data_IF_492102790363
#
_entry.id   IF_492102790363
#
_cell.length_a   1.000
_cell.length_b   1.000
_cell.length_c   1.000
_cell.angle_alpha   90.00
_cell.angle_beta   90.00
_cell.angle_gamma   90.00
#
_symmetry.space_group_name_H-M   'P 1'
#
loop_
_entity.id
_entity.type
_entity.pdbx_description
1 polymer ?
#
# COMPACT_ATOMS: atom_id res chain seq x y z
N UNK A 1 -9.12 -25.38 6.90
CA UNK A 1 -8.93 -24.74 5.39
C UNK A 1 -8.24 -23.18 5.91
N UNK A 2 -6.52 -23.02 5.69
CA UNK A 2 -6.37 -21.63 5.45
C UNK A 2 -6.29 -20.94 4.07
N UNK A 3 -6.71 -19.83 4.73
CA UNK A 3 -7.15 -18.77 3.33
C UNK A 3 -6.49 -17.30 4.02
N UNK A 4 -5.95 -16.96 2.63
CA UNK A 4 -4.99 -15.48 2.88
C UNK A 4 -5.36 -14.74 2.22
N UNK A 5 -6.15 -13.47 2.74
CA UNK A 5 -6.93 -12.56 1.72
C UNK A 5 -6.78 -11.34 2.15
N UNK A 6 -5.41 -11.46 2.70
CA UNK A 6 -4.62 -10.10 3.17
C UNK A 6 -3.37 -9.73 2.39
N UNK A 7 -3.10 -9.67 0.78
CA UNK A 7 -2.24 -9.60 0.50
C UNK A 7 -1.65 -7.67 0.38
N UNK A 8 -2.86 -6.91 0.68
CA UNK A 8 -2.63 -5.83 0.63
C UNK A 8 -1.75 -5.22 2.13
N UNK A 9 -1.63 -6.51 3.41
CA UNK A 9 -0.30 -6.09 4.41
C UNK A 9 0.59 -6.81 3.97
N UNK A 10 1.03 -7.63 3.60
CA UNK A 10 2.02 -8.49 2.52
C UNK A 10 1.70 -9.72 1.96
N UNK A 11 2.61 -10.20 0.71
CA UNK A 11 2.25 -11.56 0.23
C UNK A 11 3.71 -12.38 0.77
N UNK A 12 2.65 -13.79 -0.05
CA UNK A 12 4.12 -14.62 -0.15
C UNK A 12 4.87 -14.76 -1.20
N UNK A 13 6.44 -15.48 -0.86
CA UNK A 13 7.02 -14.64 -2.06
C UNK A 13 6.92 -15.89 -3.20
N UNK A 14 6.56 -15.05 -4.69
CA UNK A 14 7.07 -15.97 -5.34
C UNK A 14 7.80 -17.19 -5.88
N UNK A 15 7.79 -18.67 -6.51
CA UNK A 15 8.44 -19.81 -6.26
C UNK A 15 9.90 -19.07 -7.41
N UNK A 16 9.05 -18.34 -8.36
CA UNK A 16 10.49 -17.96 -9.04
C UNK A 16 11.74 -17.09 -8.58
N UNK A 17 10.76 -16.32 -7.56
CA UNK A 17 11.78 -15.26 -6.55
C UNK A 17 12.66 -16.08 -6.00
N UNK A 18 12.27 -17.10 -5.23
CA UNK A 18 13.11 -17.97 -4.03
C UNK A 18 14.11 -18.65 -5.43
N UNK A 19 13.62 -19.28 -6.23
CA UNK A 19 14.93 -20.04 -7.27
C UNK A 19 15.65 -18.97 -7.50
N UNK A 20 15.28 -17.93 -7.97
CA UNK A 20 16.40 -16.67 -8.38
C UNK A 20 17.26 -16.10 -7.37
N UNK A 21 17.11 -16.07 -6.16
CA UNK A 21 17.66 -15.37 -4.67
C UNK A 21 18.79 -17.11 -4.60
N UNK A 22 17.90 -17.86 -4.32
CA UNK A 22 19.15 -19.26 -3.86
C UNK A 22 20.61 -18.68 -4.08
N UNK A 23 21.17 -18.89 -5.18
CA UNK A 23 22.39 -19.06 -5.45
C UNK A 23 22.92 -17.85 -4.84
N UNK A 24 22.19 -17.02 -3.79
CA UNK A 24 22.79 -15.72 -3.25
C UNK A 24 22.80 -16.16 -2.03
N UNK A 25 21.99 -17.04 -1.30
CA UNK A 25 22.21 -17.65 -0.02
C UNK A 25 23.19 -18.52 0.13
N UNK A 26 23.64 -18.79 -1.21
CA UNK A 26 24.88 -20.00 -0.92
C UNK A 26 26.03 -19.74 -1.53
N UNK A 27 26.43 -19.54 -2.50
CA UNK A 27 27.69 -19.52 -3.54
C UNK A 27 27.78 -17.75 -4.02
N UNK A 28 27.34 -17.16 -3.90
CA UNK A 28 27.11 -16.05 -4.49
C UNK A 28 26.92 -14.46 -3.12
N UNK A 29 27.83 -15.28 -2.82
CA UNK A 29 28.20 -14.17 -1.10
C UNK A 29 29.23 -13.02 -1.20
N UNK A 30 29.39 -12.99 -2.20
CA UNK A 30 30.97 -12.16 -2.22
C UNK A 30 30.04 -10.31 -1.77
N UNK A 31 31.06 -9.57 -1.09
CA UNK A 31 30.23 -8.29 -0.78
C UNK A 31 30.78 -7.38 -2.31
N UNK A 32 30.06 -6.74 -2.24
CA UNK A 32 29.57 -5.37 -3.43
C UNK A 32 30.82 -5.05 -3.56
N UNK A 33 31.09 -4.50 -2.61
CA UNK A 33 32.08 -2.95 -2.36
C UNK A 33 33.48 -4.07 -2.34
N UNK A 34 33.56 -5.26 -2.71
CA UNK A 34 34.84 -6.06 -2.82
C UNK A 34 35.53 -6.00 -3.89
N UNK A 35 36.80 -5.55 -4.31
CA UNK A 35 37.41 -5.66 -5.77
C UNK A 35 37.57 -7.17 -6.59
N UNK A 36 37.24 -7.89 -5.86
CA UNK A 36 37.36 -9.71 -5.89
C UNK A 36 36.50 -10.03 -6.91
N UNK A 37 36.97 -11.11 -7.63
CA UNK A 37 36.23 -11.59 -7.98
C UNK A 37 34.99 -12.20 -7.49
N UNK A 38 34.56 -12.32 -6.57
CA UNK A 38 33.09 -12.65 -5.55
C UNK A 38 32.34 -11.32 -5.28
N UNK A 39 33.05 -10.34 -5.25
CA UNK A 39 32.68 -8.66 -4.92
C UNK A 39 31.91 -8.65 -6.48
N UNK A 40 32.66 -8.68 -7.34
CA UNK A 40 32.21 -8.19 -8.87
C UNK A 40 31.27 -8.95 -9.43
N UNK A 41 31.46 -10.06 -8.85
CA UNK A 41 29.86 -10.92 -9.53
C UNK A 41 28.83 -10.82 -8.62
N UNK A 42 28.96 -10.29 -7.63
CA UNK A 42 27.68 -9.63 -6.64
C UNK A 42 27.07 -8.57 -7.13
N UNK A 43 28.24 -7.60 -7.61
CA UNK A 43 27.81 -5.94 -7.80
C UNK A 43 27.00 -5.92 -9.06
N UNK A 44 27.77 -6.62 -10.03
CA UNK A 44 27.42 -7.41 -11.09
C UNK A 44 25.27 -7.50 -11.16
N UNK A 45 25.11 -8.45 -10.34
CA UNK A 45 23.90 -8.87 -10.41
C UNK A 45 22.81 -7.68 -9.52
N UNK A 46 23.54 -6.84 -8.76
CA UNK A 46 22.80 -5.56 -8.22
C UNK A 46 22.44 -4.25 -9.75
N UNK A 47 23.52 -4.29 -10.07
CA UNK A 47 23.47 -3.25 -11.28
C UNK A 47 22.33 -3.88 -12.35
N UNK A 48 22.72 -5.16 -12.71
CA UNK A 48 21.58 -5.67 -13.27
C UNK A 48 20.27 -5.50 -13.19
N UNK A 49 19.75 -5.67 -11.49
CA UNK A 49 18.61 -5.03 -10.79
C UNK A 49 17.94 -4.38 -11.25
N UNK A 50 18.73 -3.46 -11.10
CA UNK A 50 18.92 -1.70 -10.81
C UNK A 50 18.30 -1.49 -12.48
N UNK A 51 19.23 -1.78 -13.55
CA UNK A 51 18.40 -1.79 -14.93
C UNK A 51 17.03 -2.34 -14.87
N UNK A 52 16.77 -3.55 -14.60
CA UNK A 52 15.34 -4.18 -15.36
C UNK A 52 14.61 -3.08 -14.56
N UNK A 53 14.37 -3.00 -13.19
CA UNK A 53 13.60 -1.93 -12.42
C UNK A 53 13.65 -0.59 -13.40
N UNK A 54 14.56 0.36 -13.78
CA UNK A 54 14.82 1.46 -14.29
C UNK A 54 13.92 0.83 -15.41
N UNK A 55 14.79 0.09 -16.55
CA UNK A 55 13.49 -0.04 -17.41
C UNK A 55 12.10 -0.66 -17.58
N UNK A 56 11.53 -1.07 -16.56
CA UNK A 56 10.19 -1.16 -16.25
C UNK A 56 9.44 -0.46 -15.98
N UNK A 57 10.39 0.88 -15.12
CA UNK A 57 9.52 2.47 -15.19
C UNK A 57 9.66 3.43 -15.63
N UNK A 58 10.72 2.91 -16.95
CA UNK A 58 11.05 4.00 -18.19
C UNK A 58 11.93 4.70 -17.78
N UNK A 59 12.78 5.09 -17.05
CA UNK A 59 13.79 5.93 -16.58
C UNK A 59 15.08 5.08 -16.81
N UNK A 60 15.94 6.24 -16.14
CA UNK A 60 17.59 5.78 -16.05
C UNK A 60 17.81 5.41 -14.64
N UNK A 61 18.67 3.60 -14.94
CA UNK A 61 19.52 3.62 -13.92
C UNK A 61 19.53 4.47 -12.61
N UNK A 62 20.37 5.13 -12.77
CA UNK A 62 21.12 6.47 -12.33
C UNK A 62 19.83 6.82 -10.77
N UNK A 63 18.56 7.03 -11.37
CA UNK A 63 17.14 7.08 -10.39
C UNK A 63 17.23 6.64 -9.89
N UNK A 64 18.00 4.98 -9.66
CA UNK A 64 16.82 4.01 -8.58
C UNK A 64 17.77 3.95 -7.43
N UNK A 65 17.15 3.90 -6.27
CA UNK A 65 18.14 3.73 -5.70
C UNK A 65 17.34 2.79 -4.08
N UNK A 66 18.10 1.72 -3.96
CA UNK A 66 17.84 0.16 -2.92
C UNK A 66 17.65 0.66 -1.76
N UNK A 67 16.50 0.31 -1.12
CA UNK A 67 16.44 1.31 0.33
C UNK A 67 15.50 -0.10 1.56
N UNK A 68 15.59 -0.26 2.99
CA UNK A 68 14.77 -1.26 3.03
C UNK A 68 13.39 -1.49 3.27
N UNK A 69 12.47 -0.46 2.44
CA UNK A 69 10.87 -0.33 2.31
C UNK A 69 10.83 0.64 2.20
N UNK A 70 9.29 0.72 1.80
CA UNK A 70 8.76 2.13 1.46
C UNK A 70 8.80 2.83 2.38
N UNK A 71 8.72 2.46 3.64
CA UNK A 71 8.92 3.24 5.01
C UNK A 71 9.93 4.60 4.76
N UNK A 72 11.28 3.77 4.52
CA UNK A 72 12.69 4.39 4.23
C UNK A 72 12.74 5.10 3.26
N UNK A 73 12.18 4.86 2.47
CA UNK A 73 11.95 5.64 1.24
C UNK A 73 11.45 6.47 1.28
N UNK A 74 10.09 7.08 1.69
CA UNK A 74 9.23 7.73 2.50
C UNK A 74 10.02 8.95 2.95
N UNK A 75 10.47 8.27 4.38
CA UNK A 75 11.13 9.35 5.42
C UNK A 75 12.58 10.02 4.20
N UNK A 76 13.09 9.42 3.61
CA UNK A 76 13.81 9.72 2.47
C UNK A 76 13.83 11.26 1.82
N UNK A 77 12.55 10.71 0.70
CA UNK A 77 12.10 12.05 -0.34
C UNK A 77 11.44 13.19 0.59
N UNK A 78 10.51 12.63 1.64
CA UNK A 78 10.09 13.91 2.44
C UNK A 78 10.97 14.76 3.24
N UNK A 79 11.86 14.07 4.36
CA UNK A 79 12.45 14.69 5.45
C UNK A 79 13.83 15.22 4.72
N UNK A 80 14.65 14.78 3.14
CA UNK A 80 15.71 15.63 2.63
C UNK A 80 15.18 16.58 1.61
N UNK A 81 13.89 16.37 0.83
CA UNK A 81 13.70 17.43 -0.06
C UNK A 81 13.07 18.75 0.87
N UNK A 82 12.14 18.82 2.04
CA UNK A 82 12.00 19.59 2.94
C UNK A 82 13.22 20.65 3.47
N UNK A 83 14.40 19.39 3.78
CA UNK A 83 15.74 20.11 4.13
C UNK A 83 16.20 20.91 2.64
N UNK A 84 16.68 19.77 1.68
CA UNK A 84 17.39 20.52 0.61
C UNK A 84 17.20 22.07 0.07
N UNK A 85 15.70 21.41 0.06
CA UNK A 85 14.98 22.78 -1.13
C UNK A 85 14.39 23.55 -0.64
N UNK A 86 14.38 23.65 0.88
CA UNK A 86 14.08 24.73 1.98
C UNK A 86 12.64 24.40 1.72
N UNK A 87 12.18 23.85 1.69
CA UNK A 87 10.39 24.00 1.32
C UNK A 87 9.60 24.23 3.14
N UNK A 88 9.16 25.62 3.14
CA UNK A 88 8.15 25.65 4.52
C UNK A 88 6.76 25.11 4.06
N UNK A 89 6.19 24.26 3.17
CA UNK A 89 4.58 24.00 2.67
C UNK A 89 4.73 22.86 1.92
N UNK A 90 3.56 21.79 2.67
CA UNK A 90 3.63 20.77 2.28
C UNK A 90 1.96 20.60 2.07
N UNK A 91 1.73 19.79 1.00
CA UNK A 91 0.18 19.22 0.48
C UNK A 91 -0.12 17.64 0.66
N UNK A 92 -0.46 17.25 1.27
CA UNK A 92 -0.56 15.78 1.72
C UNK A 92 -2.37 15.72 1.75
N UNK A 93 -2.66 14.27 1.98
CA UNK A 93 -4.11 13.74 2.00
C UNK A 93 -4.29 13.25 3.78
N UNK A 94 -5.27 13.44 4.44
CA UNK A 94 -5.20 12.58 5.62
C UNK A 94 -5.38 10.86 5.32
N UNK A 95 -5.48 10.74 4.11
CA UNK A 95 -6.13 9.09 4.03
C UNK A 95 -4.13 8.49 3.43
N UNK A 96 -3.69 9.14 3.49
CA UNK A 96 -2.02 9.24 3.59
C UNK A 96 -1.84 7.81 4.40
N UNK A 97 -0.64 6.78 3.80
CA UNK A 97 -0.09 5.65 5.08
C UNK A 97 0.89 6.47 5.95
N UNK A 98 0.85 5.94 7.49
CA UNK A 98 1.82 6.80 8.28
C UNK A 98 3.18 6.65 8.22
N UNK A 99 3.74 6.31 7.37
CA UNK A 99 4.92 6.03 6.60
C UNK A 99 5.06 7.86 5.85
N UNK A 100 4.27 8.02 5.24
CA UNK A 100 4.10 9.73 4.99
C UNK A 100 3.77 10.50 5.90
N UNK A 101 2.55 10.38 6.58
CA UNK A 101 2.04 11.70 7.80
C UNK A 101 2.88 11.69 9.16
N UNK A 102 3.20 10.42 9.07
CA UNK A 102 4.58 11.00 10.75
C UNK A 102 5.89 11.63 10.01
N UNK A 103 6.12 11.46 9.05
CA UNK A 103 7.43 12.38 8.91
C UNK A 103 7.08 13.72 8.43
N UNK A 104 6.24 13.91 7.92
CA UNK A 104 5.85 15.63 7.57
C UNK A 104 5.11 16.22 9.22
N UNK A 105 4.21 15.21 9.66
CA UNK A 105 3.81 15.93 10.89
C UNK A 105 4.88 16.12 12.04
N UNK A 106 5.86 15.46 11.79
CA UNK A 106 7.48 15.24 12.78
C UNK A 106 7.90 16.76 12.48
N UNK A 107 8.17 17.31 10.90
CA UNK A 107 8.33 18.60 10.44
C UNK A 107 7.55 19.57 10.54
N UNK A 108 6.12 19.64 10.50
CA UNK A 108 4.95 20.46 10.82
C UNK A 108 5.54 20.86 12.93
N UNK A 109 5.82 19.88 13.51
CA UNK A 109 6.04 20.18 14.86
C UNK A 109 7.01 20.50 15.24
N UNK A 110 8.24 20.61 14.56
CA UNK A 110 9.77 21.53 14.81
C UNK A 110 9.70 22.88 14.13
N UNK A 111 8.09 22.66 13.14
CA UNK A 111 8.53 24.33 12.47
C UNK A 111 8.92 24.68 11.22
N UNK A 112 9.52 23.28 10.67
CA UNK A 112 10.02 23.44 9.52
C UNK A 112 8.96 23.55 8.26
N UNK A 113 7.96 23.22 8.49
CA UNK A 113 6.69 23.25 7.67
C UNK A 113 5.41 23.32 8.03
N UNK A 114 4.27 24.15 7.43
CA UNK A 114 3.08 24.04 7.31
C UNK A 114 2.90 23.06 6.43
N UNK A 115 1.36 22.44 6.90
CA UNK A 115 0.66 21.47 5.97
C UNK A 115 -0.56 21.49 5.74
N UNK A 116 -0.85 21.40 4.47
CA UNK A 116 -2.09 21.62 4.02
C UNK A 116 -2.86 20.21 3.41
N UNK A 117 -4.09 19.90 4.41
CA UNK A 117 -4.43 18.51 3.64
C UNK A 117 -5.29 18.94 2.12
N UNK A 118 -5.51 18.15 1.47
CA UNK A 118 -6.32 18.67 0.41
C UNK A 118 -7.62 17.77 0.68
N UNK A 119 -8.74 18.35 0.00
CA UNK A 119 -9.90 17.68 0.39
C UNK A 119 -10.25 16.41 -0.26
N UNK A 120 -11.37 15.52 0.22
CA UNK A 120 -11.47 14.71 -0.25
C UNK A 120 -13.32 14.65 -0.57
N UNK A 121 -13.47 13.85 -1.40
CA UNK A 121 -15.05 13.61 -1.95
C UNK A 121 -15.66 12.35 -1.26
N UNK A 122 -16.93 12.08 -1.10
CA UNK A 122 -17.53 11.10 -0.13
C UNK A 122 -17.15 9.76 -0.69
N UNK A 123 -16.33 9.61 -1.31
CA UNK A 123 -15.22 8.23 -1.99
C UNK A 123 -14.37 8.32 -1.33
N UNK A 124 -13.40 8.94 -1.17
CA UNK A 124 -12.43 9.40 -0.93
C UNK A 124 -11.54 9.56 -2.06
N UNK A 125 -11.44 10.08 -3.16
CA UNK A 125 -10.97 10.38 -4.25
C UNK A 125 -10.78 11.92 -4.11
N UNK A 126 -9.35 12.42 -4.49
CA UNK A 126 -9.08 13.91 -4.31
C UNK A 126 -9.36 14.92 -5.20
N UNK A 127 -9.60 16.03 -4.22
CA UNK A 127 -9.96 17.00 -4.75
C UNK A 127 -9.14 17.95 -5.74
N UNK A 128 -8.86 17.74 -6.92
CA UNK A 128 -8.23 18.38 -8.40
C UNK A 128 -8.52 20.13 -7.98
N UNK A 129 -9.16 20.56 -7.80
CA UNK A 129 -9.71 21.64 -7.98
C UNK A 129 -9.42 22.14 -6.44
N UNK A 130 -9.18 21.74 -5.08
CA UNK A 130 -9.13 22.15 -3.81
C UNK A 130 -7.44 22.74 -4.38
N UNK A 131 -6.69 21.11 -4.54
CA UNK A 131 -5.15 20.90 -4.75
C UNK A 131 -4.68 22.38 -5.45
N UNK A 132 -5.42 22.66 -6.64
CA UNK A 132 -4.80 23.91 -7.25
C UNK A 132 -5.02 25.02 -6.32
N UNK A 133 -5.93 25.13 -6.02
CA UNK A 133 -6.04 26.19 -4.98
C UNK A 133 -5.03 26.51 -3.51
N UNK A 134 -4.66 25.20 -3.51
CA UNK A 134 -3.37 25.32 -2.56
C UNK A 134 -2.41 25.48 -3.00
N UNK A 135 -1.59 24.98 -4.09
CA UNK A 135 -1.06 25.47 -5.17
C UNK A 135 -0.94 26.62 -5.40
N UNK A 136 -1.92 27.39 -6.03
CA UNK A 136 -2.04 29.11 -6.29
C UNK A 136 -1.70 29.96 -4.57
N UNK A 137 -2.38 29.12 -3.34
CA UNK A 137 -1.92 30.01 -2.60
C UNK A 137 -0.45 30.05 -1.74
N UNK A 138 -0.11 28.69 -2.17
CA UNK A 138 1.74 28.11 -1.84
C UNK A 138 2.03 27.39 -2.71
N UNK A 139 2.55 28.27 -4.25
CA UNK A 139 3.60 27.89 -4.91
C UNK A 139 4.91 27.14 -4.13
N UNK A 140 5.59 26.21 -5.08
CA UNK A 140 6.51 25.66 -4.55
C UNK A 140 6.40 24.47 -3.36
N UNK A 141 5.44 24.07 -2.99
CA UNK A 141 5.19 23.13 -2.26
C UNK A 141 5.47 21.96 -2.15
N UNK A 142 6.03 20.91 -1.17
CA UNK A 142 6.00 19.82 -1.54
C UNK A 142 4.47 18.66 -1.34
N UNK A 143 3.95 18.25 -2.91
CA UNK A 143 2.97 17.50 -2.83
C UNK A 143 3.44 16.07 -2.51
N UNK A 144 3.08 15.47 -1.20
CA UNK A 144 2.60 13.86 -1.12
C UNK A 144 1.58 13.34 -0.95
N UNK A 145 0.94 12.62 -2.19
CA UNK A 145 -0.10 12.15 -2.36
C UNK A 145 -0.17 10.27 -2.93
N UNK A 146 -0.48 9.43 -2.50
CA UNK A 146 0.23 8.30 -2.65
C UNK A 146 -0.84 7.92 -3.75
N UNK A 147 -0.64 6.73 -4.77
CA UNK A 147 -1.12 6.77 -5.84
C UNK A 147 -2.59 5.11 -5.81
N UNK A 148 -2.22 4.73 -4.84
CA UNK A 148 -3.14 4.00 -4.73
C UNK A 148 -3.48 3.24 -3.33
N UNK A 149 -4.57 3.77 -2.82
CA UNK A 149 -4.54 3.69 -0.88
C UNK A 149 -4.69 1.98 -0.74
N UNK A 150 -3.97 1.44 0.45
CA UNK A 150 -3.90 0.55 1.25
C UNK A 150 -5.08 -0.13 1.66
N UNK A 151 -6.07 0.34 2.15
CA UNK A 151 -7.39 0.21 2.89
C UNK A 151 -8.57 0.14 1.84
N UNK A 152 -8.74 1.22 1.24
CA UNK A 152 -9.76 1.42 0.25
C UNK A 152 -9.55 0.85 -1.22
N UNK A 153 -8.51 0.96 -1.36
CA UNK A 153 -7.95 0.43 -3.08
C UNK A 153 -8.15 1.26 -3.95
N UNK A 154 -8.68 3.27 -3.73
CA UNK A 154 -8.48 3.88 -4.37
C UNK A 154 -7.47 4.07 -5.43
N UNK A 155 -7.82 4.60 -6.52
CA UNK A 155 -6.80 4.65 -7.41
C UNK A 155 -6.73 6.89 -7.88
N UNK A 156 -5.96 7.64 -7.47
CA UNK A 156 -5.34 8.42 -7.50
C UNK A 156 -4.63 9.20 -8.84
N UNK A 157 -5.36 9.87 -9.41
CA UNK A 157 -5.03 10.44 -10.75
C UNK A 157 -3.96 11.32 -10.76
N UNK A 158 -2.73 10.61 -10.90
CA UNK A 158 -1.31 11.13 -10.08
C UNK A 158 -0.69 12.06 -11.16
N UNK A 159 -1.38 11.39 -13.03
CA UNK A 159 -1.08 12.09 -14.04
C UNK A 159 -1.53 13.93 -14.05
N UNK A 160 -2.82 13.78 -13.77
CA UNK A 160 -3.69 15.58 -13.19
C UNK A 160 -2.58 16.20 -12.12
N UNK A 161 -2.16 14.88 -11.44
CA UNK A 161 -1.48 15.65 -10.07
C UNK A 161 -0.06 16.36 -10.64
N UNK A 162 0.24 15.49 -11.20
CA UNK A 162 2.21 15.57 -11.86
C UNK A 162 1.77 16.77 -12.96
N UNK A 163 0.85 17.48 -13.57
CA UNK A 163 0.41 18.29 -14.10
C UNK A 163 0.81 19.69 -13.86
N UNK A 164 -0.23 19.84 -12.52
CA UNK A 164 -0.25 20.45 -11.31
C UNK A 164 0.78 20.92 -10.74
N UNK A 165 1.54 20.08 -10.53
CA UNK A 165 2.92 20.21 -9.56
C UNK A 165 4.10 20.35 -10.46
N UNK A 166 4.17 20.60 -12.04
CA UNK A 166 4.80 21.42 -12.98
C UNK A 166 4.16 22.51 -13.04
N UNK A 167 3.12 22.86 -13.30
CA UNK A 167 2.25 23.86 -13.39
C UNK A 167 3.01 25.02 -12.26
N UNK A 168 2.99 24.90 -11.32
CA UNK A 168 3.17 25.70 -9.80
C UNK A 168 4.89 25.11 -9.45
N UNK A 169 5.77 24.72 -9.76
CA UNK A 169 6.96 24.18 -9.34
C UNK A 169 7.16 23.53 -8.34
N UNK A 170 5.88 23.10 -7.97
CA UNK A 170 6.19 22.07 -6.63
C UNK A 170 6.03 20.42 -6.80
N UNK A 171 7.54 20.55 -5.60
CA UNK A 171 7.81 19.27 -5.80
C UNK A 171 6.83 17.79 -5.49
N UNK A 172 6.89 16.56 -6.57
CA UNK A 172 5.76 15.75 -6.15
C UNK A 172 6.29 14.11 -5.93
N UNK A 173 6.16 13.96 -4.71
CA UNK A 173 6.36 12.36 -4.63
C UNK A 173 4.77 11.66 -4.13
N UNK A 174 5.22 10.53 -4.47
CA UNK A 174 4.35 9.65 -4.91
C UNK A 174 4.57 8.20 -3.98
N UNK A 175 3.34 7.57 -3.02
CA UNK A 175 3.80 6.22 -2.48
C UNK A 175 3.02 5.52 -3.67
N UNK A 176 3.37 4.59 -4.31
CA UNK A 176 3.17 3.49 -5.47
C UNK A 176 3.44 2.17 -4.23
N UNK A 177 3.32 2.02 -2.98
CA UNK A 177 3.45 1.13 -2.27
C UNK A 177 2.22 -0.35 -2.90
N UNK A 178 1.42 -0.03 -3.07
CA UNK A 178 -0.09 -0.68 -3.23
C UNK A 178 0.23 -0.81 -4.87
N UNK A 179 0.19 -0.08 -5.53
CA UNK A 179 0.60 0.11 -6.99
C UNK A 179 1.61 -0.42 -8.07
N UNK A 180 2.58 -0.40 -7.52
CA UNK A 180 4.13 -0.96 -8.15
C UNK A 180 3.76 -2.33 -8.23
N UNK A 181 3.98 -2.86 -9.57
CA UNK A 181 3.39 -4.02 -10.12
C UNK A 181 2.39 -4.53 -9.81
N UNK A 182 1.26 -3.58 -9.94
CA UNK A 182 -0.04 -4.37 -9.70
C UNK A 182 -0.91 -3.10 -10.64
N UNK A 183 -0.03 -1.46 -11.53
CA UNK A 183 -0.66 -0.61 -12.30
C UNK A 183 0.79 -0.75 -13.06
N UNK A 184 0.79 -0.66 -14.30
CA UNK A 184 2.03 -0.05 -15.07
C UNK A 184 2.28 1.48 -15.38
N UNK A 185 3.08 1.50 -14.54
CA UNK A 185 4.04 2.27 -14.06
C UNK A 185 4.38 3.13 -16.02
N UNK A 186 4.07 4.22 -16.23
CA UNK A 186 5.05 4.72 -17.41
C UNK A 186 5.59 6.34 -16.71
N UNK A 187 7.12 6.44 -15.85
CA UNK A 187 7.19 8.05 -15.69
C UNK A 187 7.94 9.04 -16.50
N UNK A 188 7.91 8.21 -17.80
CA UNK A 188 8.56 9.43 -18.80
C UNK A 188 7.05 10.08 -19.76
N UNK A 189 5.61 9.53 -18.90
CA UNK A 189 4.68 10.18 -19.27
C UNK A 189 4.20 11.05 -18.40
N UNK A 190 4.39 10.71 -16.92
CA UNK A 190 3.73 11.48 -16.24
C UNK A 190 4.86 11.23 -15.00
N UNK A 191 5.63 12.58 -15.25
CA UNK A 191 6.66 12.53 -13.97
C UNK A 191 6.29 13.30 -12.72
N UNK A 192 6.97 12.43 -11.95
CA UNK A 192 7.45 12.49 -10.16
C UNK A 192 8.41 12.80 -10.39
N UNK A 193 8.36 13.23 -9.18
CA UNK A 193 10.20 13.65 -7.97
C UNK A 193 10.45 11.89 -7.51
N UNK A 194 10.15 12.26 -6.91
CA UNK A 194 9.69 10.57 -5.70
C UNK A 194 9.11 10.23 -6.40
N UNK A 195 9.63 8.51 -6.07
CA UNK A 195 8.28 7.95 -5.85
C UNK A 195 8.75 5.94 -4.97
N UNK A 196 8.06 5.58 -4.16
CA UNK A 196 8.87 4.23 -3.63
C UNK A 196 7.61 3.18 -3.81
N UNK A 197 8.30 1.95 -3.45
CA UNK A 197 8.34 0.78 -3.76
C UNK A 197 8.54 -0.48 -2.59
N UNK A 198 8.00 -1.03 -2.20
CA UNK A 198 8.12 -2.39 -1.46
C UNK A 198 8.11 -3.88 -1.86
N UNK A 199 8.94 -4.48 -1.94
CA UNK A 199 9.05 -5.78 -2.37
C UNK A 199 7.63 -6.79 -2.64
N UNK A 200 7.76 -6.65 -0.49
CA UNK A 200 6.70 -7.69 -0.12
C UNK A 200 5.29 -7.46 -0.58
N UNK A 201 5.08 -6.61 -1.12
CA UNK A 201 3.82 -5.96 -1.99
C UNK A 201 3.07 -6.47 -3.17
N UNK A 202 4.35 -7.20 -3.41
CA UNK A 202 4.34 -8.21 -5.28
C UNK A 202 4.79 -9.28 -5.35
N UNK A 203 4.79 -10.07 -4.35
CA UNK A 203 5.53 -11.30 -4.55
C UNK A 203 6.80 -11.49 -3.90
N UNK A 204 7.35 -10.29 -3.43
CA UNK A 204 9.33 -9.88 -3.45
C UNK A 204 9.63 -10.20 -2.01
N UNK A 205 10.77 -10.59 -1.68
CA UNK A 205 11.39 -10.77 -0.38
C UNK A 205 10.84 -8.95 0.60
N UNK A 206 10.70 -9.67 1.89
CA UNK A 206 10.58 -8.25 3.32
C UNK A 206 12.10 -7.90 2.80
N UNK A 207 12.08 -6.69 3.80
CA UNK A 207 13.02 -6.19 4.08
C UNK A 207 14.08 -5.18 2.76
N UNK A 208 13.21 -5.02 1.78
CA UNK A 208 13.59 -4.13 0.75
C UNK A 208 12.68 -3.43 -0.21
N UNK A 209 13.48 -2.78 -0.56
CA UNK A 209 12.63 -1.28 -1.79
C UNK A 209 13.00 -1.06 -2.70
N UNK A 210 12.79 0.39 -3.13
CA UNK A 210 13.68 1.21 -3.86
C UNK A 210 12.92 2.25 -3.86
N UNK A 211 13.77 3.51 -3.93
CA UNK A 211 12.82 4.79 -4.01
C UNK A 211 13.62 5.10 -6.08
N UNK A 212 12.63 6.11 -6.73
CA UNK A 212 12.74 6.48 -7.44
C UNK A 212 13.41 8.29 -7.40
N UNK A 213 14.18 8.84 -8.09
CA UNK A 213 14.51 9.65 -7.25
C UNK A 213 14.91 10.79 -8.84
N UNK A 214 13.90 11.62 -9.30
CA UNK A 214 14.47 12.26 -10.21
C UNK A 214 15.49 12.28 -10.73
N UNK A 215 16.58 13.15 -11.72
CA UNK A 215 18.23 12.66 -11.88
C UNK A 215 17.91 14.72 -11.72
N UNK A 216 16.94 15.50 -11.39
CA UNK A 216 17.07 17.33 -11.62
C UNK A 216 17.41 17.28 -10.01
N UNK A 217 16.76 16.25 -9.36
CA UNK A 217 16.86 16.27 -7.71
C UNK A 217 18.33 15.82 -7.28
N UNK A 218 18.89 16.39 -6.27
CA UNK A 218 19.84 16.14 -5.69
C UNK A 218 19.57 15.70 -4.29
N UNK A 219 19.14 14.61 -3.17
CA UNK A 219 18.90 14.47 -1.96
C UNK A 219 20.28 13.97 -1.23
N UNK A 220 20.29 14.85 0.22
CA UNK A 220 21.40 14.33 0.74
C UNK A 220 21.21 12.36 1.66
N UNK A 221 22.20 11.93 2.02
CA UNK A 221 22.10 11.06 2.46
C UNK A 221 21.18 10.56 3.75
N UNK A 222 20.30 10.33 4.26
CA UNK A 222 19.70 9.98 5.49
C UNK A 222 20.39 8.99 6.24
N UNK A 223 21.07 7.93 5.95
CA UNK A 223 21.62 6.80 6.32
C UNK A 223 23.16 7.05 5.76
N UNK A 224 24.17 7.74 6.67
CA UNK A 224 25.77 7.81 6.38
C UNK A 224 26.58 6.57 6.64
N UNK A 225 27.25 6.56 5.77
CA UNK A 225 28.20 4.94 5.68
C UNK A 225 29.44 5.44 4.64
N UNK A 226 29.57 3.66 4.07
CA UNK A 226 30.39 4.25 2.59
C UNK A 226 29.24 5.04 1.27
N UNK A 227 30.77 4.61 0.55
CA UNK A 227 29.73 4.98 -1.18
C UNK A 227 28.67 4.05 -1.78
N UNK A 228 28.29 3.25 -0.82
CA UNK A 228 26.80 2.40 -1.42
C UNK A 228 25.65 3.47 -1.69
N UNK A 229 24.90 2.91 -3.02
CA UNK A 229 23.78 3.38 -3.84
C UNK A 229 24.43 4.51 -4.04
N UNK A 230 25.77 4.76 -4.91
CA UNK A 230 26.46 6.13 -5.14
C UNK A 230 26.51 7.27 -3.98
N UNK A 231 26.26 7.07 -2.88
CA UNK A 231 26.53 7.49 -1.74
C UNK A 231 25.13 8.05 -1.20
N UNK A 232 24.08 7.22 -1.89
CA UNK A 232 22.46 7.96 -1.16
C UNK A 232 22.10 7.42 -0.51
N UNK A 233 22.48 6.20 0.08
CA UNK A 233 22.49 4.94 1.06
C UNK A 233 23.64 4.27 1.75
N UNK A 234 23.57 4.60 2.73
CA UNK A 234 24.84 3.86 3.27
C UNK A 234 24.75 2.39 4.12
N UNK A 235 25.57 1.22 4.16
CA UNK A 235 25.56 0.33 4.71
C UNK A 235 25.95 -0.82 3.37
N UNK A 236 26.17 -1.94 3.84
CA UNK A 236 26.08 -3.04 2.86
C UNK A 236 24.55 -3.23 2.24
N UNK A 237 24.86 -3.22 0.95
CA UNK A 237 23.44 -3.82 0.25
C UNK A 237 22.74 -4.83 0.27
N UNK A 238 21.65 -5.31 0.78
CA UNK A 238 20.59 -6.57 0.18
C UNK A 238 20.90 -7.30 -0.64
N UNK A 239 21.92 -7.90 -0.86
CA UNK A 239 21.86 -8.51 -2.30
C UNK A 239 20.84 -9.29 -2.68
N UNK A 240 20.26 -10.44 -1.93
CA UNK A 240 19.18 -11.58 -1.69
C UNK A 240 18.05 -10.92 -1.83
N UNK A 241 18.13 -9.48 -1.33
CA UNK A 241 16.40 -8.69 -1.43
C UNK A 241 16.26 -7.88 -2.85
N UNK A 242 17.59 -7.41 -3.12
CA UNK A 242 17.57 -6.78 -4.15
C UNK A 242 17.48 -7.44 -5.05
N UNK A 243 17.77 -8.33 -5.43
CA UNK A 243 17.48 -9.62 -6.43
C UNK A 243 15.90 -10.18 -7.03
N UNK A 244 15.95 -10.59 -5.43
CA UNK A 244 14.46 -10.89 -5.74
C UNK A 244 13.27 -10.01 -5.79
N UNK A 245 13.74 -8.49 -5.42
CA UNK A 245 12.86 -7.45 -5.49
C UNK A 245 12.88 -7.26 -7.30
N UNK A 246 13.72 -6.97 -8.18
CA UNK A 246 13.95 -7.14 -9.62
C UNK A 246 13.09 -8.01 -10.14
N UNK A 247 13.37 -9.64 -9.66
CA UNK A 247 12.25 -10.76 -9.89
C UNK A 247 11.00 -10.60 -10.09
N UNK A 248 10.73 -9.97 -8.37
CA UNK A 248 9.10 -9.75 -8.46
C UNK A 248 8.51 -8.96 -9.24
N UNK A 249 9.12 -7.70 -9.55
CA UNK A 249 9.22 -6.59 -10.25
C UNK A 249 8.78 -7.35 -11.69
N UNK A 250 9.56 -8.02 -12.16
CA UNK A 250 9.87 -8.33 -13.55
C UNK A 250 8.39 -9.22 -13.54
N UNK A 251 8.34 -10.48 -13.21
CA UNK A 251 7.19 -11.19 -13.07
C UNK A 251 6.01 -10.34 -13.05
N UNK A 252 6.01 -9.74 -12.04
CA UNK A 252 4.18 -8.89 -11.62
C UNK A 252 3.91 -7.95 -12.93
N UNK A 253 5.15 -7.40 -14.00
CA UNK A 253 4.69 -7.10 -15.42
C UNK A 253 4.80 -8.14 -16.64
N UNK A 254 5.31 -9.20 -16.39
CA UNK A 254 5.72 -10.22 -17.48
C UNK A 254 3.72 -10.41 -17.56
N UNK A 255 3.34 -11.04 -16.44
CA UNK A 255 2.02 -11.39 -15.77
C UNK A 255 0.80 -10.57 -15.37
N UNK A 256 1.07 -9.29 -15.92
CA UNK A 256 0.26 -8.05 -15.58
C UNK A 256 -1.26 -8.37 -16.20
N UNK A 257 -1.36 -8.45 -17.40
CA UNK A 257 -2.50 -8.65 -17.60
C UNK A 257 -3.92 -10.26 -17.04
N UNK A 258 -2.87 -11.06 -16.58
CA UNK A 258 -3.44 -12.53 -16.12
C UNK A 258 -3.67 -11.98 -14.60
N UNK A 259 -2.43 -11.72 -14.08
CA UNK A 259 -3.30 -10.77 -12.45
C UNK A 259 -4.10 -9.62 -12.25
N UNK A 260 -3.82 -9.21 -13.30
CA UNK A 260 -5.34 -8.46 -13.48
C UNK A 260 -6.89 -8.79 -13.45
N UNK A 261 -6.90 -9.76 -14.96
CA UNK A 261 -8.21 -10.83 -14.97
C UNK A 261 -8.41 -11.24 -13.69
N UNK A 262 -7.49 -11.95 -13.37
CA UNK A 262 -7.93 -13.23 -12.27
C UNK A 262 -8.74 -11.93 -11.04
N UNK A 263 -7.28 -11.09 -10.18
CA UNK A 263 -8.36 -10.35 -9.23
C UNK A 263 -9.33 -9.79 -9.71
N UNK A 264 -9.19 -9.33 -10.26
CA UNK A 264 -10.70 -8.41 -10.65
C UNK A 264 -11.66 -8.85 -10.72
N UNK A 265 -11.47 -10.38 -11.14
CA UNK A 265 -12.78 -11.50 -10.97
C UNK A 265 -12.66 -12.43 -9.83
N UNK A 266 -11.87 -12.44 -9.12
CA UNK A 266 -12.03 -12.79 -7.61
C UNK A 266 -13.06 -11.98 -7.24
N UNK A 267 -12.55 -10.33 -7.34
CA UNK A 267 -13.37 -9.14 -6.40
C UNK A 267 -15.08 -9.41 -7.03
N UNK A 268 -15.21 -8.79 -7.95
CA UNK A 268 -16.34 -9.58 -8.73
C UNK A 268 -17.41 -10.49 -8.12
N UNK A 269 -16.78 -11.62 -7.84
CA UNK A 269 -17.20 -13.00 -7.38
C UNK A 269 -18.06 -12.45 -5.94
N UNK A 270 -16.93 -11.89 -5.15
CA UNK A 270 -17.04 -11.64 -4.20
C UNK A 270 -18.12 -10.67 -3.95
N UNK A 271 -18.20 -9.52 -4.35
CA UNK A 271 -19.20 -8.60 -4.30
C UNK A 271 -20.29 -9.12 -4.69
N UNK A 272 -20.37 -10.24 -5.62
CA UNK A 272 -21.80 -10.78 -6.39
C UNK A 272 -22.53 -11.92 -5.24
N UNK A 273 -21.45 -12.61 -4.73
CA UNK A 273 -21.88 -13.83 -3.59
C UNK A 273 -22.13 -12.83 -2.22
N UNK A 274 -21.58 -11.58 -1.72
CA UNK A 274 -21.99 -10.42 -0.88
C UNK A 274 -23.37 -10.04 -0.91
N UNK A 275 -23.56 -9.64 -1.88
CA UNK A 275 -25.08 -8.56 -2.51
C UNK A 275 -26.41 -10.13 -2.58
N UNK A 276 -25.76 -11.68 -2.69
CA UNK A 276 -26.89 -12.28 -2.83
C UNK A 276 -26.80 -13.57 -1.24
N UNK A 277 -25.96 -12.67 -0.10
CA UNK A 277 -25.68 -13.75 0.75
C UNK A 277 -27.15 -13.62 1.73
N UNK A 278 -27.85 -12.68 1.69
CA UNK A 278 -29.24 -12.08 2.30
C UNK A 278 -28.90 -11.50 3.75
N UNK A 279 -27.68 -11.29 3.49
CA UNK A 279 -26.93 -10.03 4.78
C UNK A 279 -27.07 -8.73 4.95
N UNK A 280 -28.07 -7.81 5.04
CA UNK A 280 -28.70 -7.00 5.03
C UNK A 280 -27.90 -6.11 5.37
N UNK A 281 -27.59 -4.45 4.84
CA UNK A 281 -26.84 -3.63 5.41
C UNK A 281 -25.48 -3.26 5.22
N UNK A 282 -24.65 -4.56 4.19
CA UNK A 282 -23.68 -4.61 3.62
C UNK A 282 -23.69 -3.32 2.65
N UNK A 283 -22.36 -2.30 2.74
CA UNK A 283 -21.64 -1.28 2.25
C UNK A 283 -20.55 -1.16 1.58
N UNK A 284 -20.03 -0.68 0.75
CA UNK A 284 -18.34 -0.56 0.02
C UNK A 284 -18.16 0.28 0.43
N UNK A 285 -16.60 0.81 0.53
CA UNK A 285 -15.89 1.91 1.54
C UNK A 285 -15.30 1.81 0.12
N UNK A 286 -15.15 3.61 -0.05
CA UNK A 286 -14.39 4.54 -1.04
C UNK A 286 -14.42 3.74 -2.69
N UNK A 287 -14.20 3.64 -3.51
CA UNK A 287 -14.14 3.59 -5.04
C UNK A 287 -13.75 1.95 -4.79
N UNK A 288 -13.73 1.26 -3.83
CA UNK A 288 -12.99 -0.79 -3.78
C UNK A 288 -14.21 -1.36 -4.66
N UNK A 289 -15.75 -1.20 -4.60
CA UNK A 289 -16.21 -2.09 -5.64
C UNK A 289 -16.32 -1.47 -7.50
N UNK A 290 -15.47 -0.26 -7.30
CA UNK A 290 -15.57 -0.02 -9.10
C UNK A 290 -14.19 -0.87 -9.37
N UNK A 291 -14.37 -0.92 -11.00
CA UNK A 291 -13.71 -1.76 -11.86
C UNK A 291 -12.11 -0.77 -12.21
N UNK A 292 -12.60 0.57 -12.56
CA UNK A 292 -11.59 1.25 -13.37
C UNK A 292 -10.93 2.63 -11.84
N UNK A 293 -11.54 2.77 -10.66
CA UNK A 293 -11.11 3.63 -10.18
C UNK A 293 -10.93 2.65 -8.75
N UNK A 294 -10.29 1.71 -8.59
CA UNK A 294 -9.73 1.10 -7.60
C UNK A 294 -8.66 -0.12 -7.78
N UNK A 295 -7.64 -0.47 -7.11
CA UNK A 295 -7.08 -1.83 -7.47
C UNK A 295 -7.82 -2.81 -7.36
N UNK A 296 -7.63 -4.23 -8.76
CA UNK A 296 -8.65 -5.23 -8.72
C UNK A 296 -8.24 -5.96 -7.72
N UNK A 297 -7.49 -5.86 -6.71
CA UNK A 297 -6.84 -7.14 -6.09
C UNK A 297 -7.57 -6.52 -4.36
N UNK A 298 -8.31 -5.17 -3.96
CA UNK A 298 -8.91 -4.42 -2.98
C UNK A 298 -10.09 -4.91 -2.95
N UNK A 299 -10.72 -4.85 -1.80
CA UNK A 299 -12.16 -4.81 -1.67
C UNK A 299 -12.03 -4.67 -0.25
N UNK A 300 -12.89 -2.96 -0.17
CA UNK A 300 -13.33 -2.71 1.48
C UNK A 300 -14.65 -2.77 1.40
N UNK A 301 -15.63 -3.59 2.77
CA UNK A 301 -16.93 -4.07 2.68
C UNK A 301 -17.23 -3.09 4.01
N UNK A 302 -18.07 -2.72 4.43
CA UNK A 302 -18.73 -2.67 5.59
C UNK A 302 -19.50 -3.37 6.08
N UNK A 303 -19.56 -3.67 6.86
CA UNK A 303 -20.36 -5.17 7.48
C UNK A 303 -21.06 -4.47 9.05
N UNK A 304 -22.51 -4.78 9.18
CA UNK A 304 -22.97 -4.74 10.58
C UNK A 304 -22.58 -5.17 11.49
N UNK A 305 -22.07 -4.47 12.55
CA UNK A 305 -21.60 -5.17 13.84
C UNK A 305 -22.23 -6.31 14.39
N UNK A 306 -21.55 -7.80 14.47
CA UNK A 306 -21.88 -8.67 15.05
C UNK A 306 -22.06 -8.33 17.03
N UNK A 307 -23.49 -8.95 17.16
CA UNK A 307 -23.46 -8.94 18.49
C UNK A 307 -22.51 -9.66 19.48
N UNK A 308 -22.03 -11.13 18.78
CA UNK A 308 -20.66 -11.77 19.80
C UNK A 308 -19.31 -11.43 19.16
N UNK A 309 -19.24 -10.07 19.13
CA UNK A 309 -17.54 -9.72 18.48
C UNK A 309 -17.35 -8.72 17.27
N UNK A 310 -16.20 -9.34 16.76
CA UNK A 310 -15.59 -9.03 15.84
C UNK A 310 -15.79 -9.99 14.53
N UNK A 311 -16.17 -9.89 13.21
CA UNK A 311 -16.41 -10.22 12.04
C UNK A 311 -14.99 -10.92 12.04
N UNK A 312 -13.85 -9.91 11.78
CA UNK A 312 -12.30 -9.74 11.87
C UNK A 312 -11.71 -11.31 12.52
N UNK A 313 -11.75 -10.84 13.87
CA UNK A 313 -11.56 -12.31 14.81
C UNK A 313 -12.13 -13.68 14.87
N UNK A 314 -13.88 -13.58 14.06
CA UNK A 314 -14.05 -14.78 14.23
C UNK A 314 -13.81 -15.46 13.05
N UNK A 315 -13.04 -14.87 11.53
CA UNK A 315 -13.05 -15.06 10.41
C UNK A 315 -11.75 -15.54 10.58
N UNK A 316 -10.36 -14.92 11.40
CA UNK A 316 -9.06 -15.25 11.73
C UNK A 316 -9.48 -17.05 12.49
N UNK A 317 -10.56 -16.79 13.36
CA UNK A 317 -10.28 -18.41 14.04
C UNK A 317 -11.25 -19.44 13.42
N UNK A 318 -11.56 -19.38 11.85
CA UNK A 318 -12.11 -20.01 11.03
C UNK A 318 -11.21 -20.15 9.84
N UNK A 319 -10.03 -19.71 9.97
CA UNK A 319 -8.70 -19.84 9.10
C UNK A 319 -8.68 -18.70 7.71
N UNK A 320 -9.34 -18.05 7.91
CA UNK A 320 -9.46 -17.25 7.39
C UNK A 320 -9.18 -15.72 7.45
N UNK A 321 -7.99 -15.24 6.79
CA UNK A 321 -7.00 -14.30 7.53
C UNK A 321 -7.63 -13.01 6.16
N UNK A 322 -8.00 -11.70 7.07
CA UNK A 322 -8.44 -10.41 7.05
C UNK A 322 -7.48 -9.43 7.10
N UNK A 323 -7.76 -8.38 6.88
CA UNK A 323 -7.77 -7.44 8.16
C UNK A 323 -8.50 -6.32 7.90
N UNK A 324 -8.93 -5.60 9.18
CA UNK A 324 -10.26 -4.89 9.42
C UNK A 324 -9.57 -3.51 10.56
N UNK A 325 -10.39 -2.51 10.25
CA UNK A 325 -10.66 -1.41 10.49
C UNK A 325 -11.58 -1.05 12.13
N UNK A 326 -11.47 -2.23 13.11
CA UNK A 326 -13.32 -1.96 13.96
C UNK A 326 -13.71 -0.88 14.29
N UNK A 327 -14.72 -0.14 14.13
CA UNK A 327 -15.22 0.78 14.83
C UNK A 327 -15.80 -0.54 16.61
N UNK A 328 -16.04 -1.38 16.70
CA UNK A 328 -17.12 -2.34 17.51
C UNK A 328 -15.72 -2.35 18.54
N UNK A 329 -14.16 -2.77 18.34
CA UNK A 329 -13.39 -3.25 19.58
C UNK A 329 -13.41 -2.06 20.28
N UNK A 330 -13.59 -2.26 21.40
CA UNK A 330 -13.22 -1.55 22.64
C UNK A 330 -11.81 -1.63 23.04
N UNK A 331 -11.19 -2.35 22.39
CA UNK A 331 -9.40 -2.18 22.22
C UNK A 331 -8.54 -1.17 21.51
N UNK A 332 -9.12 0.28 22.76
CA UNK A 332 -7.79 1.48 22.65
C UNK A 332 -7.39 2.12 21.23
N UNK A 333 -7.49 1.54 20.15
CA UNK A 333 -6.90 1.62 18.83
C UNK A 333 -8.10 2.12 17.96
N UNK A 334 -8.80 3.53 18.20
CA UNK A 334 -9.84 4.18 17.80
C UNK A 334 -10.09 3.92 15.92
N UNK A 335 -9.96 2.56 15.50
CA UNK A 335 -10.30 2.07 14.43
C UNK A 335 -9.33 2.62 12.91
N UNK A 336 -9.97 2.81 11.76
CA UNK A 336 -9.13 2.80 10.48
C UNK A 336 -9.45 4.30 10.35
N UNK A 337 -7.68 4.84 10.28
CA UNK A 337 -7.47 6.60 9.77
C UNK A 337 -8.13 7.41 8.36
N UNK A 338 -8.35 6.20 7.93
CA UNK A 338 -8.90 6.56 6.57
C UNK A 338 -10.32 6.37 6.31
N UNK A 339 -10.87 5.60 7.21
CA UNK A 339 -12.36 4.96 6.98
C UNK A 339 -12.99 6.45 7.68
N UNK A 340 -12.28 6.81 8.60
CA UNK A 340 -12.66 7.94 9.97
C UNK A 340 -12.68 9.21 9.33
N UNK A 341 -11.79 9.35 8.15
CA UNK A 341 -11.57 10.70 7.38
C UNK A 341 -12.37 10.89 6.07
N UNK A 342 -12.94 9.85 6.09
CA UNK A 342 -14.17 9.97 4.90
C UNK A 342 -15.77 9.70 5.55
N UNK A 343 -15.62 8.89 6.35
CA UNK A 343 -17.32 8.59 6.51
C UNK A 343 -17.62 9.15 8.20
N UNK A 344 -16.52 9.83 8.74
CA UNK A 344 -16.58 10.13 10.04
C UNK A 344 -16.73 9.47 11.66
N UNK A 345 -17.93 8.83 11.14
CA UNK A 345 -18.22 7.77 12.57
C UNK A 345 -18.51 6.34 11.74
N UNK A 346 -19.08 5.36 11.68
CA UNK A 346 -19.57 4.20 11.09
C UNK A 346 -20.08 2.91 12.63
N UNK A 347 -21.05 2.86 12.63
CA UNK A 347 -21.61 1.89 13.35
C UNK A 347 -21.55 0.15 12.85
N UNK A 348 -20.57 0.39 11.65
CA UNK A 348 -20.38 -0.44 11.03
C UNK A 348 -18.86 -1.17 11.59
N UNK A 349 -18.70 -3.02 11.13
CA UNK A 349 -17.40 -3.14 11.14
C UNK A 349 -16.67 -3.53 9.62
N UNK A 350 -15.57 -2.63 9.44
CA UNK A 350 -14.68 -2.71 8.00
C UNK A 350 -14.07 -3.46 7.98
N UNK A 351 -14.02 -4.62 6.79
CA UNK A 351 -13.05 -5.63 6.21
C UNK A 351 -13.00 -5.30 5.15
N UNK A 352 -11.28 -5.58 5.27
CA UNK A 352 -10.37 -5.73 3.83
C UNK A 352 -10.06 -6.77 3.62
N UNK A 353 -10.69 -7.39 1.97
CA UNK A 353 -10.24 -8.24 1.43
C UNK A 353 -9.10 -8.28 0.13
N UNK A 354 -7.85 -8.76 0.14
CA UNK A 354 -7.19 -8.38 -0.35
C UNK A 354 -6.27 -9.45 -1.04
N UNK A 355 -6.63 -9.88 -2.58
CA UNK A 355 -6.45 -10.97 -3.44
C UNK A 355 -4.73 -10.60 -3.93
N UNK A 356 -4.62 -12.02 -4.09
CA UNK A 356 -3.23 -12.40 -5.05
C UNK A 356 -3.64 -13.24 -6.31
N UNK A 357 -2.51 -13.58 -6.83
CA UNK A 357 -2.39 -14.39 -8.03
C UNK A 357 -2.29 -15.75 -7.68
N UNK A 358 -2.46 -16.28 -5.95
CA UNK A 358 -2.98 -17.57 -5.61
C UNK A 358 -4.26 -17.72 -5.24
N UNK A 359 -5.03 -16.99 -4.89
CA UNK A 359 -6.26 -17.24 -4.24
C UNK A 359 -6.60 -17.49 -5.38
N UNK A 360 -8.29 -18.47 -4.90
CA UNK A 360 -8.90 -18.95 -6.19
C UNK A 360 -10.43 -18.78 -5.79
N UNK A 361 -11.62 -19.02 -6.77
CA UNK A 361 -12.94 -18.91 -6.87
C UNK A 361 -13.50 -19.52 -5.79
N UNK A 362 -12.86 -20.97 -5.11
CA UNK A 362 -13.71 -21.84 -4.42
C UNK A 362 -12.66 -20.61 -2.33
N UNK A 363 -12.03 -20.08 -2.69
CA UNK A 363 -11.02 -19.62 -1.96
C UNK A 363 -12.67 -18.38 -1.83
N UNK A 364 -13.04 -17.61 -2.31
CA UNK A 364 -14.28 -16.62 -2.48
C UNK A 364 -15.13 -17.10 -1.66
N UNK A 365 -15.14 -18.29 -2.35
CA UNK A 365 -16.98 -19.56 -1.92
C UNK A 365 -17.49 -19.38 -0.63
N UNK A 366 -16.04 -20.31 0.07
CA UNK A 366 -15.89 -20.40 1.40
C UNK A 366 -15.47 -19.60 2.10
N UNK A 367 -15.23 -18.38 1.81
CA UNK A 367 -15.21 -16.96 3.12
C UNK A 367 -16.74 -16.42 2.91
N UNK A 368 -17.87 -16.61 1.88
CA UNK A 368 -18.77 -16.28 2.20
C UNK A 368 -19.54 -16.77 2.96
N UNK A 369 -19.95 -18.37 2.47
CA UNK A 369 -20.24 -19.48 3.33
C UNK A 369 -19.67 -18.85 4.77
N UNK A 370 -18.50 -18.93 5.23
CA UNK A 370 -18.58 -18.71 6.29
C UNK A 370 -18.79 -17.40 7.19
N UNK A 371 -18.90 -16.07 6.29
CA UNK A 371 -19.51 -14.99 6.88
C UNK A 371 -21.09 -15.22 6.78
N UNK A 372 -21.66 -15.65 6.03
CA UNK A 372 -23.42 -16.35 6.30
C UNK A 372 -23.44 -17.23 7.17
N UNK A 373 -22.48 -18.22 7.71
CA UNK A 373 -22.86 -18.84 8.93
C UNK A 373 -22.54 -18.00 10.44
N UNK A 374 -21.83 -17.38 10.19
CA UNK A 374 -21.24 -16.49 11.28
C UNK A 374 -22.54 -15.24 12.05
N UNK A 375 -22.93 -14.59 10.70
CA UNK A 375 -24.16 -13.84 10.85
C UNK A 375 -25.86 -14.37 10.99
N UNK A 376 -25.73 -16.13 10.93
CA UNK A 376 -27.00 -16.62 11.45
C UNK A 376 -26.61 -17.17 12.57
N UNK A 377 -25.75 -17.38 13.01
CA UNK A 377 -25.08 -17.99 14.28
C UNK A 377 -25.43 -16.55 15.34
N UNK A 378 -24.99 -15.47 14.97
CA UNK A 378 -25.34 -14.49 15.57
C UNK A 378 -26.51 -13.76 15.94
N UNK A 379 -27.41 -14.14 14.81
CA UNK A 379 -28.86 -13.72 15.08
C UNK A 379 -29.38 -14.41 16.33
N UNK A 380 -29.40 -15.70 16.11
CA UNK A 380 -29.99 -17.25 16.69
C UNK A 380 -29.34 -16.78 18.46
N UNK A 381 -28.09 -16.37 18.80
CA UNK A 381 -27.66 -15.59 20.08
C UNK A 381 -28.45 -14.46 20.38
N UNK A 382 -28.71 -13.74 19.67
CA UNK A 382 -29.58 -12.11 20.08
C UNK A 382 -31.02 -12.54 20.52
N UNK A 383 -31.61 -13.58 19.16
CA UNK A 383 -32.99 -13.84 19.86
C UNK A 383 -33.01 -15.09 21.47
N UNK A 384 -31.90 -15.27 21.73
CA UNK A 384 -31.76 -16.52 22.68
C UNK A 384 -31.66 -15.59 24.10
N UNK A 385 -30.76 -14.31 23.79
CA UNK A 385 -30.03 -13.52 25.25
C UNK A 385 -31.43 -12.30 25.40
N UNK A 386 -32.37 -12.11 24.31
CA UNK A 386 -33.74 -11.74 24.76
C UNK A 386 -34.80 -12.60 25.56
N UNK A 387 -34.91 -13.76 25.72
CA UNK A 387 -35.68 -14.47 26.00
C UNK A 387 -34.72 -14.95 27.20
N UNK A 388 -34.11 -14.72 27.70
CA UNK A 388 -33.33 -15.02 29.26
C UNK A 388 -33.12 -13.60 30.14
N UNK A 389 -33.45 -12.58 29.71
CA UNK A 389 -33.57 -10.82 30.06
C UNK A 389 -35.22 -10.80 30.56
N UNK A 390 -36.33 -11.53 30.06
CA UNK A 390 -37.29 -11.87 30.13
C UNK A 390 -38.05 -12.25 31.48
N UNK A 391 -37.05 -12.99 31.65
CA UNK A 391 -37.64 -14.21 33.16
C UNK A 391 -37.19 -13.65 34.65
N UNK A 392 -36.63 -12.51 34.55
CA UNK A 392 -36.22 -12.12 36.10
C UNK A 392 -36.95 -10.64 36.45
N UNK A 393 -38.55 -10.84 36.85
CA UNK A 393 -38.97 -10.04 37.45
C UNK A 393 -40.60 -10.71 38.26
N UNK A 394 -40.30 -11.52 39.11
CA UNK A 394 -42.13 -11.48 39.94
C UNK A 394 -41.00 -11.59 41.44
N UNK A 395 -42.10 -10.64 42.21
CA UNK A 395 -41.87 -10.08 43.64
C UNK A 395 -41.78 -11.24 44.86
#
# INVERSE_FOLDING_TARGET
MEIYCDSAATTAIDPEVIETILPFLTTNFGNPSSSHWAGRKVKEAIDTSRQKIAKLLNVMPEEIFFVSGATEGNNLALSESIREYGLSHAITSKIEHKAVLEPLLKHEREGDIEISYVKLDKKGNVDLEHLERLLEANPQSLISLMHGNNEIGNLTDIQAISRLAKKYNAAFHTDTTQTIGKVQLNLAEYPVDFLVGSAHKFHGPKGVGFIYINKRHKLKPRILGGGQESGQRGGTENVIGIVGLAKALEIAYRDFDLIQEKTSALKRHLIFQLENSGIEGITYNGESASEHKSLSAILNVSFPCLHSGSLVNSLDQLGIAVSGGSACSNLGNGGSHVIRSIYHETDKENVRFSFSKFNTVEDVDYIVETIVKIYNSDSTYSESGILQQSFTWIP
#
